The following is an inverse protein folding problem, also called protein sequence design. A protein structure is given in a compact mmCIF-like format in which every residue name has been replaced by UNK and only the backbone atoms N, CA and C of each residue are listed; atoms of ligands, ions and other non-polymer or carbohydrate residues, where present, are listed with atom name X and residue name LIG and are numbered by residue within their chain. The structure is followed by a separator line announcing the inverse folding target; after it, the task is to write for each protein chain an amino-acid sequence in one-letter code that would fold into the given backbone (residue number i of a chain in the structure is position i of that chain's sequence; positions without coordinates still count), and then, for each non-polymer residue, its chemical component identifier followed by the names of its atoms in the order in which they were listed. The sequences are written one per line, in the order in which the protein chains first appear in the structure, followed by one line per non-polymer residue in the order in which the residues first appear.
data_IF_743539275874
#
_entry.id   IF_743539275874
#
_cell.length_a   1.000
_cell.length_b   1.000
_cell.length_c   1.000
_cell.angle_alpha   90.00
_cell.angle_beta   90.00
_cell.angle_gamma   90.00
#
_symmetry.space_group_name_H-M   'P 1'
#
loop_
_entity.id
_entity.type
_entity.pdbx_description
1 polymer ?
#
# COMPACT_ATOMS: atom_id res chain seq x y z
N UNK A 1 16.70 -10.73 5.58
CA UNK A 1 16.32 -9.56 4.88
C UNK A 1 15.56 -8.75 6.16
N UNK A 2 16.30 -7.51 5.96
CA UNK A 2 15.53 -6.40 7.11
C UNK A 2 14.24 -6.03 6.86
N UNK A 3 13.68 -6.27 5.84
CA UNK A 3 11.88 -5.82 5.70
C UNK A 3 11.03 -6.93 6.23
N UNK A 4 11.60 -8.27 6.25
CA UNK A 4 11.14 -9.63 6.47
C UNK A 4 11.05 -9.95 8.01
N UNK A 5 11.83 -9.25 8.75
CA UNK A 5 11.78 -8.87 10.43
C UNK A 5 10.70 -7.72 10.59
N UNK A 6 10.44 -7.08 9.72
CA UNK A 6 9.40 -5.83 10.34
C UNK A 6 7.76 -6.14 9.65
N UNK A 7 7.88 -7.24 8.39
CA UNK A 7 6.45 -7.76 7.81
C UNK A 7 6.28 -8.98 9.36
N UNK A 8 7.26 -9.83 9.74
CA UNK A 8 6.65 -10.40 10.46
C UNK A 8 5.92 -10.09 12.33
N UNK A 9 6.32 -8.73 11.97
CA UNK A 9 5.95 -7.99 13.11
C UNK A 9 5.17 -7.10 13.45
N UNK A 10 4.04 -7.19 11.99
CA UNK A 10 3.34 -6.00 11.77
C UNK A 10 2.08 -6.62 11.88
N UNK A 11 1.15 -5.74 12.61
CA UNK A 11 -0.29 -6.28 12.38
C UNK A 11 -1.55 -5.10 11.80
N UNK A 12 -0.57 -4.30 11.34
CA UNK A 12 -1.48 -3.45 10.39
C UNK A 12 -0.56 -3.19 9.03
N UNK A 13 -1.48 -2.24 8.25
CA UNK A 13 -0.23 -1.80 6.94
C UNK A 13 -1.52 -0.53 6.32
N UNK A 14 -0.49 0.42 6.20
CA UNK A 14 -0.54 1.44 5.33
C UNK A 14 -0.90 1.75 3.91
N UNK A 15 -2.00 2.11 3.30
CA UNK A 15 -2.33 1.83 1.39
C UNK A 15 -2.04 3.63 1.39
N UNK A 16 -0.43 3.39 1.30
CA UNK A 16 0.53 4.62 0.36
C UNK A 16 1.95 4.17 -0.06
N UNK A 17 2.26 4.54 -1.42
CA UNK A 17 3.37 4.27 -1.66
C UNK A 17 4.15 5.51 -1.57
N UNK A 18 5.40 5.31 -1.03
CA UNK A 18 6.55 6.20 -0.97
C UNK A 18 7.30 6.19 -1.67
N UNK A 19 8.92 6.81 -2.11
CA UNK A 19 9.82 6.67 -2.64
C UNK A 19 10.79 6.98 -1.44
N UNK A 20 11.75 7.34 -1.78
CA UNK A 20 13.06 7.72 -1.12
C UNK A 20 12.82 9.45 -0.91
N UNK A 21 12.11 9.98 -1.33
CA UNK A 21 12.44 11.56 -1.34
C UNK A 21 10.90 12.16 -0.74
N UNK A 22 9.75 11.27 -1.24
CA UNK A 22 8.38 11.54 -1.19
C UNK A 22 7.73 10.70 -0.23
N UNK A 23 6.68 11.10 0.72
CA UNK A 23 6.18 10.37 1.18
C UNK A 23 4.69 9.69 0.56
N UNK A 24 4.13 10.79 -0.28
CA UNK A 24 3.24 10.15 -0.97
C UNK A 24 3.60 10.14 -2.46
N UNK A 25 3.63 9.00 -3.37
CA UNK A 25 3.44 9.37 -5.06
C UNK A 25 2.84 8.92 -5.39
N UNK A 26 2.70 9.94 -7.22
CA UNK A 26 1.52 9.25 -7.87
C UNK A 26 1.75 8.05 -8.57
N UNK A 27 0.72 7.04 -8.36
CA UNK A 27 1.18 5.60 -8.54
C UNK A 27 0.93 5.51 -9.81
N UNK A 28 0.21 6.03 -10.69
CA UNK A 28 0.08 5.71 -12.20
C UNK A 28 1.27 6.15 -13.29
N UNK A 29 1.91 7.23 -12.45
CA UNK A 29 3.04 7.76 -13.12
C UNK A 29 4.38 6.67 -13.62
N UNK A 30 5.10 6.20 -14.59
CA UNK A 30 5.61 5.08 -15.24
C UNK A 30 7.01 5.56 -14.25
N UNK A 31 7.14 6.37 -14.14
CA UNK A 31 9.04 6.81 -13.11
C UNK A 31 8.85 6.01 -11.89
N UNK A 32 7.38 5.77 -11.23
CA UNK A 32 6.88 5.73 -10.14
C UNK A 32 6.49 3.83 -9.82
N UNK A 33 6.83 3.27 -11.20
CA UNK A 33 6.35 1.56 -10.71
C UNK A 33 6.55 0.82 -10.02
N UNK A 34 8.20 1.35 -10.21
CA UNK A 34 9.47 0.59 -9.09
C UNK A 34 9.05 0.61 -7.96
N UNK A 35 8.75 1.46 -7.20
CA UNK A 35 8.03 1.76 -5.90
C UNK A 35 6.54 1.02 -5.87
N UNK A 36 5.95 1.04 -6.90
CA UNK A 36 4.13 0.38 -6.70
C UNK A 36 4.67 -0.83 -6.93
N UNK A 37 5.31 -1.65 -7.34
CA UNK A 37 5.69 -2.81 -7.25
C UNK A 37 6.57 -3.72 -6.18
N UNK A 38 7.32 -2.63 -5.27
CA UNK A 38 7.59 -2.94 -4.21
C UNK A 38 6.86 -3.12 -3.09
N UNK A 39 5.87 -2.20 -2.69
CA UNK A 39 4.89 -1.69 -2.19
C UNK A 39 4.05 -3.35 -1.82
N UNK A 40 3.66 -3.55 -3.23
CA UNK A 40 2.60 -4.49 -3.68
C UNK A 40 3.13 -5.78 -2.79
N UNK A 41 4.64 -5.99 -3.49
CA UNK A 41 4.94 -7.48 -2.53
C UNK A 41 5.12 -7.25 -0.95
N UNK A 42 5.44 -6.01 -0.83
CA UNK A 42 5.51 -5.81 0.99
C UNK A 42 4.13 -6.04 1.53
N UNK A 43 3.17 -6.01 0.76
CA UNK A 43 1.90 -6.09 1.08
C UNK A 43 1.22 -7.46 1.08
N UNK A 44 1.72 -8.03 0.15
CA UNK A 44 1.67 -9.35 -0.29
C UNK A 44 2.21 -10.22 0.85
N UNK A 45 3.24 -10.08 1.12
CA UNK A 45 4.27 -11.00 1.73
C UNK A 45 3.83 -10.60 3.51
N UNK A 46 3.62 -9.51 3.63
CA UNK A 46 3.15 -9.00 4.74
C UNK A 46 2.00 -9.36 5.36
N UNK A 47 0.77 -9.77 4.40
CA UNK A 47 -0.48 -10.21 4.78
C UNK A 47 -0.63 -11.61 4.66
N UNK A 48 0.15 -12.43 3.85
CA UNK A 48 0.11 -13.92 4.28
C UNK A 48 1.09 -14.10 5.01
N UNK A 49 2.15 -13.11 5.87
CA UNK A 49 2.66 -13.58 7.15
C UNK A 49 1.50 -13.06 8.03
N UNK A 50 1.07 -12.44 7.74
CA UNK A 50 -0.04 -11.55 8.89
C UNK A 50 -1.20 -13.17 9.25
N UNK A 51 -1.77 -13.27 8.56
CA UNK A 51 -2.71 -14.77 8.14
C UNK A 51 -2.45 -15.96 8.88
N UNK A 52 -0.59 -16.19 8.53
CA UNK A 52 -0.22 -17.62 9.15
C UNK A 52 -0.43 -17.46 10.56
N UNK A 53 0.02 -16.15 11.43
CA UNK A 53 -0.11 -15.68 12.76
C UNK A 53 -1.24 -15.90 13.50
N UNK A 54 -2.10 -14.97 12.72
CA UNK A 54 -3.95 -15.01 13.19
C UNK A 54 -4.95 -16.30 13.17
N UNK A 55 -5.56 -16.33 13.93
CA UNK A 55 -6.80 -17.18 13.84
C UNK A 55 -7.46 -16.74 12.37
N UNK A 56 -8.22 -17.74 12.17
CA UNK A 56 -9.06 -17.45 10.58
C UNK A 56 -10.34 -16.62 10.44
N UNK A 57 -11.09 -16.09 12.03
CA UNK A 57 -11.75 -15.44 12.29
C UNK A 57 -11.40 -13.70 12.45
N UNK A 58 -10.16 -13.74 12.37
CA UNK A 58 -9.21 -12.31 12.84
C UNK A 58 -9.27 -10.80 11.71
N UNK A 59 -9.19 -10.15 11.83
CA UNK A 59 -9.55 -9.09 11.36
C UNK A 59 -8.38 -8.17 10.54
N UNK A 60 -7.64 -8.14 9.82
CA UNK A 60 -6.55 -7.37 9.40
C UNK A 60 -6.89 -5.92 8.96
N UNK A 61 -6.17 -4.75 9.93
CA UNK A 61 -6.16 -3.21 9.36
C UNK A 61 -5.17 -2.93 7.82
N UNK A 62 -6.19 -3.09 6.92
CA UNK A 62 -5.50 -2.29 5.78
C UNK A 62 -5.95 -0.25 5.77
N UNK A 63 -5.51 0.06 6.07
CA UNK A 63 -5.86 1.85 5.71
C UNK A 63 -5.08 2.70 4.89
N UNK A 64 -6.02 2.95 3.96
CA UNK A 64 -5.54 3.80 2.64
C UNK A 64 -6.13 5.52 3.05
N UNK A 65 -4.97 6.07 3.88
CA UNK A 65 -4.94 7.21 4.03
C UNK A 65 -5.29 8.54 3.09
N UNK A 66 -5.85 9.62 3.03
CA UNK A 66 -5.40 10.60 2.17
C UNK A 66 -4.40 11.64 3.19
N UNK A 67 -3.49 12.11 2.96
CA UNK A 67 -2.04 13.02 3.37
C UNK A 67 -3.22 14.48 3.80
N UNK A 68 -2.68 15.43 4.38
CA UNK A 68 -3.44 16.73 4.05
C UNK A 68 -2.89 17.36 2.88
N UNK A 69 -3.64 18.24 2.82
CA UNK A 69 -2.79 18.64 1.32
C UNK A 69 -1.55 18.76 0.70
N UNK A 70 -0.74 19.34 1.79
CA UNK A 70 0.75 19.53 1.74
C UNK A 70 1.69 18.00 1.58
N UNK A 71 1.02 17.25 1.34
CA UNK A 71 1.58 15.80 1.22
C UNK A 71 1.49 15.46 -0.53
N UNK A 72 0.47 16.07 -1.03
CA UNK A 72 0.19 16.08 -2.69
C UNK A 72 1.95 16.94 -3.54
N UNK A 73 2.06 15.95 -4.47
CA UNK A 73 2.97 16.61 -5.35
C UNK A 73 2.04 17.71 -6.22
N UNK A 74 2.60 18.75 -6.59
CA UNK A 74 1.26 19.74 -6.86
C UNK A 74 2.23 20.19 -8.30
N UNK A 75 1.45 20.69 -9.39
CA UNK A 75 2.12 21.52 -10.52
C UNK A 75 2.08 23.30 -9.84
N UNK A 76 2.70 23.77 -10.71
CA UNK A 76 3.20 25.31 -9.96
C UNK A 76 2.12 25.80 -9.45
N UNK A 77 1.11 25.80 -10.03
CA UNK A 77 -0.16 26.35 -9.98
C UNK A 77 -0.64 25.33 -8.53
N UNK A 78 -0.17 25.12 -7.72
CA UNK A 78 -0.56 23.82 -6.52
C UNK A 78 -1.99 23.23 -6.81
N UNK A 79 -2.11 22.65 -7.86
CA UNK A 79 -2.98 21.75 -7.99
C UNK A 79 -2.38 20.44 -8.19
N UNK A 80 -3.26 19.44 -7.65
CA UNK A 80 -2.37 17.95 -7.10
C UNK A 80 -2.15 16.96 -8.63
N UNK A 81 -1.16 16.45 -8.71
CA UNK A 81 -0.84 16.14 -10.34
C UNK A 81 -1.55 14.50 -10.49
N UNK A 82 -2.19 14.29 -9.44
CA UNK A 82 -3.08 13.16 -8.96
C UNK A 82 -4.20 12.93 -8.49
N UNK A 83 -5.54 11.98 -8.66
CA UNK A 83 -6.31 12.16 -7.76
C UNK A 83 -6.58 11.34 -6.62
N UNK A 84 -5.85 11.62 -5.81
CA UNK A 84 -5.31 10.44 -4.17
C UNK A 84 -6.36 9.86 -4.06
N UNK A 85 -7.43 10.48 -4.36
CA UNK A 85 -9.06 9.39 -3.91
C UNK A 85 -9.29 8.20 -4.94
N UNK A 86 -9.02 8.67 -6.27
CA UNK A 86 -8.96 7.57 -6.92
C UNK A 86 -8.41 6.45 -6.56
N UNK A 87 -6.67 6.81 -6.36
CA UNK A 87 -5.71 6.53 -6.28
C UNK A 87 -5.71 4.99 -4.72
N UNK A 88 -6.46 5.84 -3.85
CA UNK A 88 -6.73 5.12 -2.48
C UNK A 88 -7.92 3.68 -2.86
N UNK A 89 -8.68 4.25 -3.86
CA UNK A 89 -10.01 3.20 -4.30
C UNK A 89 -9.01 2.14 -4.96
N UNK A 90 -7.94 2.38 -5.79
CA UNK A 90 -7.14 1.63 -6.86
C UNK A 90 -6.20 0.59 -5.21
N UNK A 91 -5.65 0.96 -4.74
CA UNK A 91 -5.09 0.58 -3.89
C UNK A 91 -5.68 -0.42 -3.15
N UNK A 92 -7.00 -0.06 -2.51
CA UNK A 92 -7.96 -1.05 -2.04
C UNK A 92 -8.14 -2.12 -2.84
N UNK A 93 -8.80 -2.04 -3.47
CA UNK A 93 -8.70 -2.68 -5.06
C UNK A 93 -7.59 -4.18 -5.04
N UNK A 94 -6.02 -3.64 -4.97
CA UNK A 94 -5.02 -4.43 -5.50
C UNK A 94 -5.10 -5.48 -4.10
N UNK A 95 -5.50 -4.59 -2.90
CA UNK A 95 -5.44 -5.51 -1.23
C UNK A 95 -6.45 -6.16 -1.61
N UNK A 96 -7.53 -6.26 -1.39
CA UNK A 96 -8.82 -6.92 -1.77
C UNK A 96 -8.38 -8.54 -3.43
N UNK A 97 -7.94 -8.07 -3.87
CA UNK A 97 -7.48 -8.97 -4.64
C UNK A 97 -6.29 -9.95 -4.41
N UNK A 98 -5.50 -9.19 -3.36
CA UNK A 98 -4.55 -9.58 -2.85
C UNK A 98 -4.98 -10.80 -2.03
N UNK A 99 -5.70 -10.36 -1.40
CA UNK A 99 -6.88 -11.38 0.28
C UNK A 99 -7.35 -12.18 -0.52
N UNK A 100 -8.02 -12.03 -1.52
CA UNK A 100 -8.72 -13.08 -2.23
C UNK A 100 -7.62 -14.32 -3.01
N UNK A 101 -6.73 -13.69 -3.27
CA UNK A 101 -5.54 -14.81 -4.20
C UNK A 101 -4.90 -15.51 -3.40
N UNK A 102 -4.68 -14.79 -1.48
CA UNK A 102 -4.11 -15.89 -0.74
C UNK A 102 -5.45 -16.61 -0.04
N UNK A 103 -6.82 -16.63 -0.20
CA UNK A 103 -7.30 -17.76 0.58
C UNK A 103 -7.60 -18.57 -0.78
N UNK A 104 -7.23 -18.30 -2.27
CA UNK A 104 -7.86 -19.52 -3.29
C UNK A 104 -6.59 -20.17 -3.40
N UNK A 105 -5.11 -19.73 -2.76
CA UNK A 105 -4.17 -20.68 -3.06
C UNK A 105 -3.60 -21.43 -1.38
N UNK A 106 -4.45 -21.31 -0.47
CA UNK A 106 -4.61 -21.82 0.51
C UNK A 106 -5.01 -23.28 0.93
#
# INVERSE_FOLDING_TARGET
DYINQILDRSDCFQGRVASREQIQIQIDFPQHQVWVEIFKKWWREGIKRWKKRNPEDATLVFLCELGPPGYAITDAQKLELSDRWQEALQIKSWIQSIWNELEEGA
#
